data_IF_834999398380
#
_entry.id   IF_834999398380
#
_cell.length_a   1.000
_cell.length_b   1.000
_cell.length_c   1.000
_cell.angle_alpha   90.00
_cell.angle_beta   90.00
_cell.angle_gamma   90.00
#
_symmetry.space_group_name_H-M   'P 1'
#
loop_
_entity.id
_entity.type
_entity.pdbx_description
1 polymer ?
#
# COMPACT_ATOMS: atom_id res chain seq x y z
N UNK A 1 12.34 20.89 -66.75
CA UNK A 1 13.51 21.02 -66.38
C UNK A 1 13.28 21.33 -64.72
N UNK A 2 13.63 21.27 -64.10
CA UNK A 2 12.99 20.75 -62.85
C UNK A 2 12.52 21.61 -61.66
N UNK A 3 11.66 21.68 -60.87
CA UNK A 3 11.30 22.47 -59.59
C UNK A 3 12.42 22.39 -58.47
N UNK A 4 12.65 23.91 -57.99
CA UNK A 4 12.86 23.42 -56.45
C UNK A 4 11.99 22.58 -55.19
N UNK A 5 12.41 21.80 -54.74
CA UNK A 5 12.03 21.28 -53.61
C UNK A 5 12.60 21.44 -52.34
N UNK A 6 11.62 22.07 -51.11
CA UNK A 6 11.60 22.33 -50.38
C UNK A 6 12.25 21.35 -48.57
N UNK A 7 13.57 21.36 -48.16
CA UNK A 7 13.65 20.81 -47.27
C UNK A 7 12.67 20.90 -45.89
N UNK A 8 11.83 20.00 -45.75
CA UNK A 8 11.05 19.53 -44.86
C UNK A 8 12.15 18.93 -43.45
N UNK A 9 12.15 19.76 -42.48
CA UNK A 9 12.71 19.57 -41.21
C UNK A 9 11.84 18.68 -40.34
N UNK A 10 12.69 17.55 -40.32
CA UNK A 10 12.14 16.36 -39.39
C UNK A 10 12.09 17.01 -37.96
N UNK A 11 10.60 17.33 -37.33
CA UNK A 11 10.53 17.64 -36.01
C UNK A 11 11.16 16.48 -35.21
N UNK A 12 12.21 16.51 -34.42
CA UNK A 12 12.22 15.70 -33.71
C UNK A 12 11.32 15.49 -32.51
N UNK A 13 10.04 15.04 -32.27
CA UNK A 13 9.41 14.87 -31.62
C UNK A 13 10.13 14.35 -29.90
N UNK A 14 10.88 15.37 -29.07
CA UNK A 14 11.53 15.20 -27.98
C UNK A 14 10.49 14.18 -27.16
N UNK A 15 10.29 12.94 -27.02
CA UNK A 15 9.64 12.33 -25.86
C UNK A 15 10.56 12.94 -24.61
N UNK A 16 9.06 13.49 -23.82
CA UNK A 16 9.73 13.98 -22.53
C UNK A 16 9.85 12.37 -21.51
N UNK A 17 11.14 12.19 -21.35
CA UNK A 17 11.60 11.02 -20.40
C UNK A 17 10.92 11.23 -19.55
N UNK A 18 9.79 11.02 -19.32
CA UNK A 18 8.67 10.89 -17.91
C UNK A 18 9.70 10.26 -16.98
N UNK A 19 9.95 10.95 -15.80
CA UNK A 19 10.94 9.98 -14.84
C UNK A 19 10.00 9.10 -14.27
N UNK A 20 10.65 8.20 -14.08
CA UNK A 20 10.45 6.68 -14.10
C UNK A 20 10.46 6.53 -12.60
N UNK A 21 9.38 7.04 -11.55
CA UNK A 21 9.14 6.72 -10.49
C UNK A 21 9.85 5.80 -9.72
N UNK A 22 11.00 6.15 -8.80
CA UNK A 22 11.47 4.64 -7.97
C UNK A 22 10.22 3.85 -7.53
N UNK A 23 10.26 2.66 -7.54
CA UNK A 23 9.44 1.53 -6.49
C UNK A 23 9.09 2.31 -5.12
N UNK A 24 10.80 1.89 -4.69
CA UNK A 24 10.76 2.23 -2.92
C UNK A 24 9.99 3.56 -3.10
N UNK A 25 9.69 4.91 -3.80
CA UNK A 25 8.99 6.35 -3.66
C UNK A 25 7.73 6.06 -3.88
N UNK A 26 7.52 5.05 -4.54
CA UNK A 26 5.62 4.28 -4.94
C UNK A 26 5.37 3.51 -3.45
N UNK A 27 6.10 2.69 -3.33
CA UNK A 27 5.44 1.72 -2.04
C UNK A 27 5.60 2.87 -0.58
N UNK A 28 6.72 3.57 -0.27
CA UNK A 28 6.52 4.41 0.50
C UNK A 28 5.13 5.51 0.36
N UNK A 29 4.60 6.29 -0.95
CA UNK A 29 3.57 7.17 -1.08
C UNK A 29 2.13 5.96 -0.35
N UNK A 30 2.68 5.15 -1.26
CA UNK A 30 0.73 3.99 -0.83
C UNK A 30 0.97 4.04 0.57
N UNK A 31 2.11 3.45 1.65
CA UNK A 31 1.69 3.39 3.24
C UNK A 31 1.23 4.72 3.53
N UNK A 32 1.83 6.33 3.17
CA UNK A 32 1.10 7.44 3.79
C UNK A 32 -0.47 7.54 3.24
N UNK A 33 -1.15 7.10 1.63
CA UNK A 33 -2.49 7.17 1.56
C UNK A 33 -2.99 5.99 2.44
N UNK A 34 -2.59 5.25 3.03
CA UNK A 34 -2.82 4.02 3.95
C UNK A 34 -3.11 4.50 5.04
N UNK A 35 -2.16 5.37 5.75
CA UNK A 35 -2.19 5.82 7.25
C UNK A 35 -3.16 6.93 7.07
N UNK A 36 -2.82 7.91 6.53
CA UNK A 36 -4.24 9.10 6.04
C UNK A 36 -5.71 9.06 6.17
N UNK A 37 -5.90 7.46 5.46
CA UNK A 37 -6.98 6.72 5.20
C UNK A 37 -7.94 6.66 6.75
N UNK A 38 -6.97 5.99 7.69
CA UNK A 38 -7.37 5.62 8.73
C UNK A 38 -7.47 6.93 10.06
N UNK A 39 -6.07 7.53 9.35
CA UNK A 39 -6.42 8.86 10.03
C UNK A 39 -7.60 9.89 9.93
N UNK A 40 -7.90 9.59 8.48
CA UNK A 40 -9.08 10.56 8.22
C UNK A 40 -10.34 10.19 9.13
N UNK A 41 -10.63 8.50 8.79
CA UNK A 41 -11.77 7.88 9.72
C UNK A 41 -11.71 7.92 11.23
N UNK A 42 -10.71 7.90 11.93
CA UNK A 42 -10.18 8.37 13.37
C UNK A 42 -11.41 9.97 13.70
N UNK A 43 -10.54 10.71 12.57
CA UNK A 43 -10.91 12.27 12.65
C UNK A 43 -12.71 12.39 12.76
N UNK A 44 -12.95 11.69 11.57
CA UNK A 44 -14.60 11.50 11.72
C UNK A 44 -15.54 10.79 12.48
N UNK A 45 -14.77 10.04 13.35
CA UNK A 45 -15.78 9.49 14.09
C UNK A 45 -15.49 10.36 15.47
N UNK A 46 -14.62 11.39 15.58
CA UNK A 46 -14.34 12.26 16.88
C UNK A 46 -15.29 13.50 16.91
N UNK A 47 -15.79 13.55 15.58
CA UNK A 47 -16.68 14.58 15.31
C UNK A 47 -17.88 14.87 16.15
N UNK A 48 -17.92 15.57 17.21
CA UNK A 48 -19.48 16.60 18.22
C UNK A 48 -20.32 16.18 17.09
N UNK A 49 -20.55 16.52 15.85
CA UNK A 49 -21.35 17.33 15.16
C UNK A 49 -23.11 16.35 14.84
N UNK A 50 -22.76 15.23 15.26
CA UNK A 50 -24.02 14.28 15.12
C UNK A 50 -24.23 13.33 13.91
N UNK A 51 -23.30 13.84 13.13
CA UNK A 51 -22.92 13.03 11.77
C UNK A 51 -22.91 11.72 12.11
N UNK A 52 -23.53 10.51 11.92
CA UNK A 52 -23.05 9.22 11.76
C UNK A 52 -21.38 9.71 10.85
N UNK A 53 -20.49 8.69 11.48
CA UNK A 53 -18.88 8.49 10.89
C UNK A 53 -18.82 8.07 9.66
N UNK A 54 -18.09 8.68 8.81
CA UNK A 54 -17.96 8.21 7.50
C UNK A 54 -16.66 7.08 7.22
N UNK A 55 -17.58 6.27 6.99
CA UNK A 55 -16.59 4.90 7.01
C UNK A 55 -15.87 4.83 5.36
N UNK A 56 -15.97 4.96 4.52
CA UNK A 56 -15.49 4.81 3.52
C UNK A 56 -14.03 5.07 3.23
N UNK A 57 -13.38 6.24 4.37
CA UNK A 57 -11.83 6.45 4.45
C UNK A 57 -11.10 5.03 4.58
N UNK A 58 -11.95 4.64 5.83
CA UNK A 58 -11.16 3.14 6.62
C UNK A 58 -11.48 2.38 5.65
N UNK A 59 -12.70 2.03 5.10
CA UNK A 59 -12.45 0.62 4.06
C UNK A 59 -11.45 0.95 3.08
N UNK A 60 -11.35 1.96 2.71
CA UNK A 60 -10.62 2.29 1.00
C UNK A 60 -9.38 2.06 1.42
N UNK A 61 -8.52 2.70 3.05
CA UNK A 61 -7.42 1.81 3.74
C UNK A 61 -7.01 0.47 3.66
N UNK A 62 -7.89 0.16 4.62
CA UNK A 62 -7.88 -1.76 4.77
C UNK A 62 -8.04 -2.04 3.13
N UNK A 63 -8.07 -2.02 2.42
CA UNK A 63 -8.60 -2.58 1.06
C UNK A 63 -7.32 -2.25 0.19
N UNK A 64 -6.90 -1.05 0.38
CA UNK A 64 -5.20 -0.82 0.43
C UNK A 64 -4.38 -1.55 0.65
N UNK A 65 -4.91 -1.34 1.76
CA UNK A 65 -3.21 -2.28 2.81
C UNK A 65 -3.32 -3.83 2.22
N UNK A 66 -4.71 -4.16 2.37
CA UNK A 66 -4.45 -5.79 2.18
C UNK A 66 -3.67 -6.05 0.57
N UNK A 67 -4.30 -5.70 -0.38
CA UNK A 67 -3.70 -5.49 -1.43
C UNK A 67 -2.08 -4.95 -1.56
N UNK A 68 -1.97 -4.16 -1.05
CA UNK A 68 -0.41 -3.75 -0.69
C UNK A 68 0.62 -4.91 0.21
N UNK A 69 -0.22 -5.80 1.09
CA UNK A 69 0.41 -7.00 1.32
C UNK A 69 0.70 -8.10 0.38
N UNK A 70 -0.47 -7.96 -0.01
CA UNK A 70 -0.56 -9.37 -1.48
C UNK A 70 1.14 -8.48 -2.22
N UNK A 71 0.75 -7.54 -2.67
CA UNK A 71 2.20 -6.93 -4.07
C UNK A 71 3.27 -7.27 -3.53
N UNK A 72 3.50 -6.93 -2.17
CA UNK A 72 4.67 -8.18 -1.36
C UNK A 72 5.16 -8.85 -1.26
N UNK A 73 3.90 -10.30 -0.64
CA UNK A 73 4.03 -11.24 -0.21
C UNK A 73 4.42 -12.17 -1.61
N UNK A 74 3.80 -11.54 -3.13
CA UNK A 74 3.20 -12.66 -3.71
C UNK A 74 3.76 -11.96 -4.97
N UNK A 75 4.30 -10.75 -4.81
CA UNK A 75 5.08 -10.04 -6.12
C UNK A 75 6.46 -9.94 -5.95
N UNK A 76 7.04 -8.94 -4.84
CA UNK A 76 8.16 -8.40 -4.39
C UNK A 76 9.19 -9.54 -3.61
N UNK A 77 8.64 -9.94 -2.80
CA UNK A 77 9.61 -10.65 -1.40
C UNK A 77 9.82 -11.68 -2.70
N UNK A 78 9.21 -12.22 -3.08
CA UNK A 78 9.66 -13.38 -3.84
C UNK A 78 11.16 -13.33 -4.78
N UNK A 79 10.92 -11.67 -5.37
CA UNK A 79 12.45 -11.54 -6.58
C UNK A 79 13.13 -10.75 -4.98
N UNK A 80 13.42 -10.66 -4.05
CA UNK A 80 14.19 -10.34 -2.71
C UNK A 80 14.70 -11.60 -1.95
N UNK A 81 14.07 -13.01 -2.31
CA UNK A 81 14.38 -13.58 -1.58
C UNK A 81 15.72 -14.38 -1.78
N UNK A 82 16.74 -13.89 -0.38
CA UNK A 82 18.26 -14.37 -0.36
C UNK A 82 18.71 -14.37 0.88
N UNK A 83 19.48 -14.86 1.31
CA UNK A 83 20.49 -14.96 2.25
C UNK A 83 20.32 -13.60 3.21
N UNK A 84 20.74 -12.78 2.45
CA UNK A 84 21.17 -11.56 3.00
C UNK A 84 19.33 -10.90 3.70
N UNK A 85 18.30 -11.20 2.91
CA UNK A 85 16.96 -11.42 3.60
C UNK A 85 16.16 -11.70 4.09
N UNK A 86 16.68 -13.08 4.36
CA UNK A 86 15.98 -14.06 5.09
C UNK A 86 15.58 -13.78 6.10
N UNK A 87 16.07 -12.99 7.11
CA UNK A 87 15.62 -12.75 8.49
C UNK A 87 14.62 -11.12 8.52
N UNK A 88 14.87 -10.17 8.19
CA UNK A 88 14.19 -9.70 7.40
C UNK A 88 12.83 -9.51 6.73
N UNK A 89 12.73 -10.98 5.93
CA UNK A 89 11.35 -11.02 5.14
C UNK A 89 10.48 -11.75 5.67
N UNK A 90 11.53 -12.87 7.02
CA UNK A 90 10.56 -13.41 8.01
C UNK A 90 9.67 -12.36 9.16
N UNK A 91 10.28 -11.32 9.43
CA UNK A 91 9.49 -10.59 10.17
C UNK A 91 8.37 -9.78 9.24
N UNK A 92 8.36 -9.42 8.41
CA UNK A 92 7.42 -8.58 7.57
C UNK A 92 6.53 -10.06 7.11
N UNK A 93 6.75 -11.09 7.23
CA UNK A 93 5.53 -12.02 6.89
C UNK A 93 4.81 -11.68 8.55
N UNK A 94 5.79 -12.15 9.39
CA UNK A 94 5.15 -12.40 10.73
C UNK A 94 4.17 -11.02 11.03
N UNK A 95 4.72 -9.94 10.44
CA UNK A 95 3.73 -8.46 10.98
C UNK A 95 3.20 -7.97 10.30
N UNK A 96 2.73 -8.84 8.58
CA UNK A 96 1.57 -8.69 7.96
C UNK A 96 0.51 -9.67 8.57
N UNK A 97 0.65 -10.67 9.41
CA UNK A 97 -0.06 -11.68 9.79
C UNK A 97 -0.80 -10.77 11.13
N UNK A 98 0.23 -9.97 11.63
CA UNK A 98 -0.36 -8.77 12.82
C UNK A 98 -1.22 -7.97 12.44
N UNK A 99 -1.10 -7.38 11.38
CA UNK A 99 -1.44 -5.94 10.21
C UNK A 99 -2.97 -6.78 10.08
N UNK A 100 -3.04 -8.11 9.62
CA UNK A 100 -4.00 -8.39 8.77
C UNK A 100 -5.26 -8.58 9.73
N UNK A 101 -5.08 -9.55 11.29
CA UNK A 101 -6.30 -9.59 11.76
C UNK A 101 -6.64 -8.16 12.33
N UNK A 102 -5.91 -7.26 12.70
CA UNK A 102 -6.31 -5.90 13.14
C UNK A 102 -7.34 -5.50 12.58
N UNK A 103 -6.99 -5.43 10.97
CA UNK A 103 -7.57 -5.51 9.75
C UNK A 103 -8.94 -6.05 9.75
N UNK A 104 -9.11 -7.27 10.34
CA UNK A 104 -10.09 -8.25 10.53
C UNK A 104 -11.19 -7.91 11.74
N UNK A 105 -10.46 -7.73 12.73
CA UNK A 105 -11.10 -7.16 14.01
C UNK A 105 -12.04 -5.75 13.55
N UNK A 106 -11.14 -4.71 12.65
CA UNK A 106 -12.22 -3.37 12.68
C UNK A 106 -13.22 -3.48 11.41
N UNK A 107 -13.01 -4.42 10.90
CA UNK A 107 -14.19 -4.69 9.70
C UNK A 107 -15.86 -5.46 10.45
N UNK A 108 -15.46 -6.31 11.38
CA UNK A 108 -16.53 -6.40 12.75
C UNK A 108 -16.98 -5.84 12.94
N UNK A 109 -16.22 -4.68 13.42
CA UNK A 109 -17.13 -3.19 14.00
C UNK A 109 -17.39 -2.43 13.33
N UNK A 110 -17.10 -2.44 11.63
CA UNK A 110 -17.71 -2.04 10.68
C UNK A 110 -18.87 -2.39 10.39
N UNK A 111 -19.09 -3.69 10.75
CA UNK A 111 -20.22 -4.80 10.19
C UNK A 111 -21.25 -4.42 11.47
N UNK A 112 -21.01 -4.06 12.66
CA UNK A 112 -21.64 -3.56 13.91
C UNK A 112 -22.85 -2.50 13.86
N UNK A 113 -24.29 -2.62 14.02
CA UNK A 113 -25.25 -1.62 14.30
C UNK A 113 -24.53 -0.59 15.59
N UNK A 114 -23.73 -0.93 16.48
CA UNK A 114 -23.78 -0.45 17.45
C UNK A 114 -23.37 0.65 17.92
N UNK A 115 -24.06 1.89 18.39
CA UNK A 115 -24.60 3.31 18.08
C UNK A 115 -24.10 3.95 19.56
N UNK A 116 -23.02 3.97 19.99
CA UNK A 116 -22.87 4.69 21.28
C UNK A 116 -21.11 5.13 21.44
N UNK A 117 -20.97 6.44 22.26
CA UNK A 117 -19.00 6.94 22.50
C UNK A 117 -18.90 6.05 22.90
N UNK A 118 -18.95 4.59 24.00
CA UNK A 118 -17.93 3.78 24.17
C UNK A 118 -17.56 2.71 23.17
N UNK A 119 -18.11 2.72 22.26
CA UNK A 119 -18.34 2.07 20.78
C UNK A 119 -17.82 2.47 20.13
N UNK A 120 -17.27 3.88 19.99
CA UNK A 120 -16.54 4.86 19.01
C UNK A 120 -15.36 5.13 19.59
N UNK A 121 -15.18 4.93 21.11
CA UNK A 121 -13.36 5.65 21.70
C UNK A 121 -13.01 4.28 21.46
N UNK A 122 -13.55 2.67 21.50
CA UNK A 122 -13.46 1.13 21.42
C UNK A 122 -12.89 1.21 19.99
N UNK A 123 -13.95 1.63 19.05
CA UNK A 123 -12.66 1.33 17.51
C UNK A 123 -11.95 2.66 17.17
N UNK A 124 -11.97 3.52 17.90
CA UNK A 124 -10.94 4.86 18.19
C UNK A 124 -9.51 3.85 18.31
N UNK A 125 -9.49 3.50 19.18
CA UNK A 125 -8.73 2.05 19.70
C UNK A 125 -7.90 1.51 18.80
N UNK A 126 -8.81 1.07 18.42
CA UNK A 126 -8.21 -0.06 17.50
C UNK A 126 -7.97 0.75 16.43
N UNK A 127 -8.20 1.41 15.76
CA UNK A 127 -7.42 2.01 14.59
C UNK A 127 -5.81 3.04 15.12
N UNK A 128 -5.85 3.25 16.18
CA UNK A 128 -4.44 3.66 16.57
C UNK A 128 -3.45 2.87 16.87
N UNK A 129 -4.11 1.68 17.52
CA UNK A 129 -3.14 -0.07 17.24
C UNK A 129 -2.74 -0.60 15.86
N UNK A 130 -3.97 -0.11 14.92
CA UNK A 130 -3.12 -0.71 13.53
C UNK A 130 -2.34 0.60 13.28
N UNK A 131 -2.49 1.81 13.44
CA UNK A 131 -1.28 2.91 12.93
C UNK A 131 -0.30 2.96 14.42
N UNK A 132 -0.33 2.19 14.87
CA UNK A 132 1.03 1.70 15.62
C UNK A 132 1.76 0.70 15.39
N UNK A 133 1.08 -0.31 14.65
CA UNK A 133 1.69 -1.36 13.94
C UNK A 133 2.63 -0.98 12.98
N UNK A 134 1.40 -0.02 11.75
CA UNK A 134 2.04 0.26 10.51
C UNK A 134 3.49 1.14 10.71
N UNK A 135 3.11 1.86 11.92
CA UNK A 135 4.61 2.74 11.85
C UNK A 135 5.86 1.68 12.54
N UNK A 136 5.64 0.86 13.05
CA UNK A 136 6.85 0.15 13.05
C UNK A 136 6.97 -0.71 12.46
N UNK A 137 6.18 -0.95 11.69
CA UNK A 137 6.52 -1.96 10.43
C UNK A 137 7.69 -1.29 8.91
N UNK A 138 6.48 0.25 8.58
CA UNK A 138 6.72 0.60 7.28
C UNK A 138 7.97 1.02 8.37
N UNK A 139 8.63 1.39 9.40
CA UNK A 139 10.23 2.10 10.15
C UNK A 139 11.23 0.95 9.88
N UNK A 140 10.70 -0.28 9.94
CA UNK A 140 11.78 -1.29 9.10
C UNK A 140 11.73 -1.60 7.56
N UNK A 141 10.58 -1.57 7.09
CA UNK A 141 10.38 -1.60 5.67
C UNK A 141 11.26 -0.71 4.71
N UNK A 142 10.59 0.34 4.63
CA UNK A 142 11.66 1.56 3.60
C UNK A 142 13.21 1.41 3.52
N UNK A 143 13.55 1.52 5.05
CA UNK A 143 15.01 1.63 5.02
C UNK A 143 15.23 -0.05 4.85
N UNK A 144 15.04 -0.66 5.03
CA UNK A 144 15.90 -2.27 4.73
C UNK A 144 15.30 -3.18 3.55
N UNK A 145 14.07 -3.18 2.99
CA UNK A 145 13.73 -3.71 1.94
C UNK A 145 13.58 -2.85 0.98
N UNK A 146 12.69 -1.74 0.43
CA UNK A 146 13.02 -0.99 -0.50
C UNK A 146 14.23 -0.79 -1.04
N UNK A 147 15.06 -0.40 -0.60
CA UNK A 147 16.75 -0.05 -1.17
C UNK A 147 16.56 -1.07 -2.04
N UNK A 148 16.31 -2.10 -1.81
CA UNK A 148 16.68 -3.79 -2.56
C UNK A 148 15.75 -4.13 -3.71
N UNK A 149 14.79 -3.19 -3.59
CA UNK A 149 13.27 -3.36 -4.58
C UNK A 149 13.83 -2.37 -5.87
N UNK A 150 14.79 -1.28 -5.71
CA UNK A 150 15.27 0.01 -6.92
C UNK A 150 16.69 -1.08 -7.28
N UNK A 151 17.37 -1.29 -6.21
CA UNK A 151 18.53 -1.94 -6.90
C UNK A 151 18.78 -3.13 -7.52
N UNK A 152 17.76 -3.98 -7.10
CA UNK A 152 18.34 -5.70 -7.24
C UNK A 152 17.69 -6.27 -7.95
N UNK A 153 16.36 -5.67 -8.38
CA UNK A 153 15.31 -6.59 -9.25
C UNK A 153 15.68 -6.00 -11.02
N UNK A 154 15.38 -7.34 -11.53
CA UNK A 154 15.32 -7.63 -13.07
C UNK A 154 14.26 -6.34 -13.30
N UNK A 155 14.62 -5.89 -14.68
CA UNK A 155 13.52 -4.37 -15.43
C UNK A 155 12.17 -5.33 -15.47
N UNK A 156 12.15 -6.52 -15.87
CA UNK A 156 10.87 -7.01 -16.52
C UNK A 156 9.92 -6.97 -14.56
N UNK A 157 10.69 -7.63 -13.00
CA UNK A 157 10.26 -7.45 -11.83
C UNK A 157 9.12 -6.03 -11.75
N UNK A 158 10.04 -5.39 -12.15
CA UNK A 158 9.64 -3.50 -11.91
C UNK A 158 8.51 -3.16 -13.32
N UNK A 159 9.01 -3.72 -14.25
CA UNK A 159 7.59 -3.25 -15.01
C UNK A 159 6.13 -3.97 -14.45
N UNK A 160 5.87 -5.36 -13.88
CA UNK A 160 5.36 -6.19 -13.42
C UNK A 160 4.34 -5.24 -11.72
N UNK A 161 5.31 -4.45 -10.81
CA UNK A 161 4.75 -4.10 -10.04
C UNK A 161 4.75 -2.89 -10.48
N UNK A 162 5.02 -1.85 -10.95
CA UNK A 162 4.83 -0.50 -11.30
C UNK A 162 3.25 -0.61 -11.63
N UNK A 163 2.83 -2.07 -13.25
CA UNK A 163 1.77 -1.99 -13.79
C UNK A 163 0.91 -2.41 -12.29
N UNK A 164 0.82 -3.25 -11.35
CA UNK A 164 0.20 -3.57 -9.98
C UNK A 164 0.04 -2.59 -9.32
N UNK A 165 0.79 -2.06 -9.26
CA UNK A 165 0.48 -0.59 -8.60
C UNK A 165 -0.69 0.43 -9.08
N UNK A 166 -0.32 0.31 -10.61
CA UNK A 166 -1.49 1.01 -11.44
C UNK A 166 -3.05 0.63 -11.16
N UNK A 167 -2.81 -0.81 -11.41
CA UNK A 167 -4.03 -1.28 -11.62
C UNK A 167 -4.25 -2.68 -10.64
N UNK A 168 -4.03 -3.06 -10.33
CA UNK A 168 -3.80 -4.54 -9.57
C UNK A 168 -4.65 -4.32 -8.39
N UNK A 169 -5.20 -5.29 -8.51
CA UNK A 169 -6.33 -6.06 -7.62
C UNK A 169 -5.96 -6.91 -6.55
N UNK A 170 -6.47 -7.18 -5.63
CA UNK A 170 -6.19 -8.02 -4.66
C UNK A 170 -7.32 -9.11 -5.22
N UNK A 171 -6.90 -10.85 -5.34
CA UNK A 171 -7.01 -11.91 -5.61
C UNK A 171 -8.09 -12.67 -4.78
N UNK A 172 -9.71 -12.83 -5.20
CA UNK A 172 -10.48 -13.64 -4.52
C UNK A 172 -10.11 -14.17 -3.41
N UNK A 173 -10.59 -14.30 -2.45
CA UNK A 173 -10.09 -15.28 -1.61
C UNK A 173 -8.25 -15.15 -0.76
N UNK A 174 -7.76 -14.48 -1.48
CA UNK A 174 -6.06 -14.61 -0.70
C UNK A 174 -6.48 -13.89 0.41
N UNK A 175 -5.40 -14.60 1.19
CA UNK A 175 -5.20 -14.35 2.69
C UNK A 175 -3.54 -14.07 2.85
N UNK A 176 -2.76 -13.37 3.36
CA UNK A 176 -1.67 -13.16 3.89
C UNK A 176 -0.95 -14.77 4.65
N UNK A 177 0.11 -14.53 4.26
CA UNK A 177 1.19 -15.74 5.08
C UNK A 177 0.94 -16.34 6.41
N UNK A 178 0.64 -15.17 7.04
CA UNK A 178 0.60 -15.24 8.75
C UNK A 178 -0.74 -15.33 9.16
N UNK A 179 -1.73 -14.67 8.33
CA UNK A 179 -2.90 -14.24 8.69
C UNK A 179 -3.40 -15.77 10.17
N UNK A 180 -3.51 -16.48 10.13
CA UNK A 180 -4.13 -17.54 10.78
C UNK A 180 -2.75 -17.98 12.30
N UNK A 181 -1.58 -17.22 12.04
CA UNK A 181 -0.70 -18.13 13.05
C UNK A 181 -0.50 -16.78 14.32
#
# INVERSE_FOLDING_TARGET
>A
MPGLAAVRGRRHHRRRVDRVTLLADALTREHHEIDGGIEEFVTSLRSDDGAPPETAPLTRAMDALRRHIYLEEDILFPWLAGPSLAMPLMVMYREHGQIWRAMDTLELFLATEAQGGAHRDMVVGHCQDLLDLLEKHNSKEEPIIYPHADADLPPAAHEVLHEFLETGELPDGWVCREANS
#
